data_IF_908303100611
#
_entry.id   IF_908303100611
#
_cell.length_a   1.000
_cell.length_b   1.000
_cell.length_c   1.000
_cell.angle_alpha   90.00
_cell.angle_beta   90.00
_cell.angle_gamma   90.00
#
_symmetry.space_group_name_H-M   'P 1'
#
loop_
_entity.id
_entity.type
_entity.pdbx_description
1 polymer ?
#
# COMPACT_ATOMS: atom_id res chain seq x y z
N UNK A 1 -25.51 43.94 10.80
CA UNK A 1 -26.04 42.63 10.59
C UNK A 1 -25.38 41.68 9.25
N UNK A 2 -25.69 42.38 8.06
CA UNK A 2 -25.56 41.69 6.42
C UNK A 2 -24.10 41.58 6.09
N UNK A 3 -22.93 41.83 6.81
CA UNK A 3 -22.06 41.69 6.79
C UNK A 3 -20.93 41.02 7.16
N UNK A 4 -21.90 40.03 8.45
CA UNK A 4 -21.33 39.04 9.26
C UNK A 4 -21.64 37.37 8.48
N UNK A 5 -23.28 37.87 8.15
CA UNK A 5 -23.24 36.88 7.53
C UNK A 5 -23.15 36.20 6.51
N UNK A 6 -22.45 37.27 5.59
CA UNK A 6 -21.86 36.79 3.88
C UNK A 6 -20.63 36.40 4.05
N UNK A 7 -19.49 36.60 5.63
CA UNK A 7 -18.48 35.97 5.62
C UNK A 7 -18.94 34.59 5.97
N UNK A 8 -19.29 34.41 6.79
CA UNK A 8 -19.69 32.84 7.52
C UNK A 8 -20.33 32.13 6.39
N UNK A 9 -21.05 32.85 5.68
CA UNK A 9 -21.48 31.72 4.19
C UNK A 9 -20.33 31.62 3.27
N UNK A 10 -19.37 32.38 2.99
CA UNK A 10 -18.40 32.34 2.07
C UNK A 10 -17.46 31.30 3.20
N UNK A 11 -17.35 31.28 4.20
CA UNK A 11 -16.43 30.29 4.92
C UNK A 11 -17.11 28.99 5.24
N UNK A 12 -18.18 28.85 5.03
CA UNK A 12 -18.92 27.17 5.07
C UNK A 12 -18.85 27.09 3.47
N UNK A 13 -19.06 27.68 2.53
CA UNK A 13 -19.29 27.38 0.74
C UNK A 13 -17.64 27.13 0.32
N UNK A 14 -16.51 27.85 1.36
CA UNK A 14 -14.84 27.60 0.96
C UNK A 14 -15.16 25.72 1.34
N UNK A 15 -15.34 25.45 2.19
CA UNK A 15 -15.03 24.45 3.37
C UNK A 15 -15.74 23.32 2.71
N UNK A 16 -16.78 23.28 1.97
CA UNK A 16 -17.47 22.28 1.58
C UNK A 16 -17.16 22.54 0.10
N UNK A 17 -16.73 22.84 -0.39
CA UNK A 17 -15.76 23.15 -1.68
C UNK A 17 -14.74 22.38 -1.55
N UNK A 18 -14.09 22.44 -0.97
CA UNK A 18 -12.26 21.62 -0.22
C UNK A 18 -12.63 20.31 -0.36
N UNK A 19 -13.79 19.80 1.03
CA UNK A 19 -14.65 18.92 1.27
C UNK A 19 -14.69 17.43 0.23
N UNK A 20 -15.32 18.12 -0.99
CA UNK A 20 -15.43 17.87 -1.95
C UNK A 20 -13.92 17.05 -2.41
N UNK A 21 -13.65 17.88 -2.77
CA UNK A 21 -12.07 18.02 -3.54
C UNK A 21 -10.94 16.54 -2.58
N UNK A 22 -11.42 16.95 -1.64
CA UNK A 22 -10.45 16.21 -0.49
C UNK A 22 -10.73 14.34 -0.61
N UNK A 23 -12.06 14.36 -0.94
CA UNK A 23 -12.53 12.72 -0.59
C UNK A 23 -12.44 12.33 -1.92
N UNK A 24 -12.47 13.46 -3.10
CA UNK A 24 -12.14 12.64 -4.42
C UNK A 24 -10.64 12.50 -5.06
N UNK A 25 -9.65 12.73 -4.16
CA UNK A 25 -8.55 12.48 -4.41
C UNK A 25 -7.92 11.53 -3.07
N UNK A 26 -8.36 10.58 -2.19
CA UNK A 26 -8.29 9.70 -1.69
C UNK A 26 -8.78 8.71 -1.95
N UNK A 27 -9.79 9.34 -2.38
CA UNK A 27 -10.64 7.90 -3.09
C UNK A 27 -9.87 7.43 -4.68
N UNK A 28 -9.17 8.39 -5.45
CA UNK A 28 -8.17 8.21 -6.67
C UNK A 28 -7.29 7.50 -6.07
N UNK A 29 -6.94 7.77 -4.95
CA UNK A 29 -5.70 7.08 -4.45
C UNK A 29 -5.78 5.79 -3.96
N UNK A 30 -6.86 5.40 -3.30
CA UNK A 30 -6.98 4.06 -3.06
C UNK A 30 -8.03 3.09 -3.72
N UNK A 31 -8.53 3.78 -4.97
CA UNK A 31 -8.87 2.88 -6.32
C UNK A 31 -8.11 2.54 -7.03
N UNK A 32 -6.95 3.43 -7.05
CA UNK A 32 -5.74 2.99 -7.91
C UNK A 32 -4.66 2.18 -7.29
N UNK A 33 -4.48 1.85 -5.49
CA UNK A 33 -4.33 0.69 -5.08
C UNK A 33 -4.97 -0.57 -4.90
N UNK A 34 -6.12 -0.48 -5.23
CA UNK A 34 -7.16 -1.01 -5.32
C UNK A 34 -8.00 -1.07 -6.23
N UNK A 35 -7.83 -1.44 -7.59
CA UNK A 35 -8.64 -1.56 -8.82
C UNK A 35 -10.22 -1.78 -8.60
N UNK A 36 -10.75 -0.98 -9.59
CA UNK A 36 -12.02 -1.67 -9.22
C UNK A 36 -12.37 -2.60 -10.51
N UNK A 37 -12.30 -4.03 -10.19
CA UNK A 37 -12.16 -5.31 -10.44
C UNK A 37 -13.64 -5.65 -10.49
N UNK A 38 -13.82 -6.60 -11.23
CA UNK A 38 -15.29 -6.90 -11.25
C UNK A 38 -15.04 -8.25 -9.73
N UNK A 39 -15.68 -8.92 -9.41
CA UNK A 39 -15.76 -9.79 -8.39
C UNK A 39 -14.88 -11.02 -8.12
N UNK A 40 -14.48 -11.13 -7.12
CA UNK A 40 -13.01 -12.73 -7.51
C UNK A 40 -11.54 -11.92 -6.78
N UNK A 41 -10.82 -13.35 -7.00
CA UNK A 41 -9.83 -12.96 -6.65
C UNK A 41 -8.63 -12.63 -7.63
N UNK A 42 -7.46 -11.75 -7.64
CA UNK A 42 -7.15 -11.07 -8.30
C UNK A 42 -4.96 -11.88 -7.80
N UNK A 43 -4.74 -11.57 -8.61
CA UNK A 43 -3.10 -11.86 -8.26
C UNK A 43 -1.95 -10.30 -9.13
N UNK A 44 -1.70 -9.70 -8.78
CA UNK A 44 -0.57 -8.76 -9.06
C UNK A 44 0.44 -9.28 -8.97
N UNK A 45 1.31 -9.27 -10.13
CA UNK A 45 2.58 -9.85 -10.32
C UNK A 45 3.73 -8.73 -10.21
N UNK A 46 4.28 -8.57 -8.99
CA UNK A 46 5.06 -7.47 -8.72
C UNK A 46 6.61 -8.13 -8.98
N UNK A 47 7.85 -7.37 -10.07
CA UNK A 47 9.15 -7.12 -9.74
C UNK A 47 9.71 -6.20 -8.78
N UNK A 48 10.79 -6.64 -8.05
CA UNK A 48 11.64 -5.36 -7.04
C UNK A 48 12.51 -5.60 -7.73
N UNK A 49 13.23 -4.36 -7.80
CA UNK A 49 14.76 -3.77 -7.89
C UNK A 49 14.94 -2.90 -6.51
N UNK A 50 16.06 -3.77 -6.17
CA UNK A 50 16.39 -3.52 -4.25
C UNK A 50 17.77 -3.16 -4.42
N UNK A 51 17.80 -2.28 -4.46
CA UNK A 51 19.32 -1.39 -4.02
C UNK A 51 19.25 -1.32 -2.25
N UNK A 52 20.36 -1.95 -1.77
CA UNK A 52 21.15 -1.83 -0.89
C UNK A 52 22.51 -1.61 -0.34
N UNK A 53 23.18 -1.06 -0.15
CA UNK A 53 24.51 0.21 -0.50
C UNK A 53 25.13 -0.81 -1.51
N UNK A 54 24.63 0.37 -2.81
CA UNK A 54 25.17 -0.53 -3.84
C UNK A 54 25.03 -1.48 -4.42
N UNK A 55 24.71 -2.79 -3.37
CA UNK A 55 24.16 -4.29 -4.17
C UNK A 55 22.81 -3.71 -4.60
N UNK A 56 23.22 -4.45 -6.03
CA UNK A 56 21.24 -4.59 -6.92
C UNK A 56 20.76 -5.83 -6.54
N UNK A 57 19.51 -6.19 -6.22
CA UNK A 57 19.14 -7.30 -5.77
C UNK A 57 17.81 -7.22 -6.87
N UNK A 58 17.29 -8.42 -7.65
CA UNK A 58 15.79 -8.46 -8.08
C UNK A 58 15.62 -9.46 -7.32
N UNK A 59 13.86 -9.72 -7.20
CA UNK A 59 12.94 -10.14 -6.54
C UNK A 59 11.74 -10.12 -7.11
N UNK A 60 10.77 -11.54 -7.53
CA UNK A 60 9.17 -10.92 -7.78
C UNK A 60 8.44 -11.77 -6.68
N UNK A 61 7.06 -11.28 -6.77
CA UNK A 61 6.17 -11.43 -5.56
C UNK A 61 4.70 -11.21 -6.24
N UNK A 62 4.33 -11.57 -5.69
CA UNK A 62 2.78 -11.70 -5.68
C UNK A 62 1.72 -11.10 -4.75
N UNK A 63 0.66 -10.13 -4.90
CA UNK A 63 0.12 -9.83 -4.20
C UNK A 63 -1.50 -9.90 -4.37
N UNK A 64 -1.72 -10.57 -3.10
CA UNK A 64 -3.24 -11.51 -3.97
C UNK A 64 -4.09 -10.83 -3.13
N UNK A 65 -5.18 -10.63 -3.91
CA UNK A 65 -6.51 -9.37 -2.98
C UNK A 65 -7.87 -10.27 -3.69
N UNK A 66 -8.62 -10.42 -2.40
CA UNK A 66 -10.01 -10.61 -2.79
C UNK A 66 -10.66 -9.58 -3.04
N UNK A 67 -11.46 -9.48 -3.40
CA UNK A 67 -12.08 -7.57 -4.41
C UNK A 67 -13.30 -7.85 -3.28
N UNK A 68 -13.82 -9.15 -2.94
CA UNK A 68 -15.50 -8.85 -2.36
C UNK A 68 -14.90 -9.06 -0.98
N UNK A 69 -13.85 -9.15 -0.09
CA UNK A 69 -12.79 -9.26 0.65
C UNK A 69 -11.89 -8.58 0.87
N UNK A 70 -11.98 -7.42 0.58
CA UNK A 70 -10.58 -6.45 1.20
C UNK A 70 -9.81 -6.23 2.65
N UNK A 71 -10.66 -6.92 3.20
CA UNK A 71 -9.81 -7.08 4.74
C UNK A 71 -8.91 -8.14 5.10
N UNK A 72 -8.41 -8.65 3.91
CA UNK A 72 -7.44 -9.95 3.77
C UNK A 72 -6.73 -9.86 3.04
N UNK A 73 -5.69 -9.79 3.05
CA UNK A 73 -4.58 -9.96 1.59
C UNK A 73 -3.65 -10.80 2.14
N UNK A 74 -3.34 -10.95 0.84
CA UNK A 74 -1.97 -12.17 1.12
C UNK A 74 -0.66 -11.94 0.16
N UNK A 75 0.26 -11.48 0.88
CA UNK A 75 1.54 -11.54 -0.30
C UNK A 75 2.42 -12.66 -0.34
N UNK A 76 3.17 -13.05 -1.54
CA UNK A 76 4.49 -13.84 -1.37
C UNK A 76 5.49 -13.49 -2.48
N UNK A 77 6.40 -13.51 -1.07
CA UNK A 77 7.68 -13.22 -2.26
C UNK A 77 8.66 -14.00 -2.30
N UNK A 78 9.43 -14.26 -3.27
CA UNK A 78 10.64 -15.26 -3.63
C UNK A 78 12.04 -14.54 -2.87
N UNK A 79 12.64 -15.43 -2.26
CA UNK A 79 13.44 -15.14 -1.37
C UNK A 79 14.94 -15.66 -1.70
N UNK A 80 16.19 -15.51 -1.65
CA UNK A 80 17.35 -15.99 -2.11
C UNK A 80 17.80 -17.34 -1.45
N UNK A 81 17.47 -17.23 -0.15
CA UNK A 81 17.31 -18.18 0.39
C UNK A 81 16.20 -19.31 0.59
N UNK A 82 14.96 -18.60 1.01
CA UNK A 82 13.46 -19.10 0.95
C UNK A 82 12.49 -18.39 0.34
N UNK A 83 11.45 -18.67 0.48
CA UNK A 83 10.34 -18.19 0.02
C UNK A 83 9.31 -17.49 1.55
N UNK A 84 8.88 -16.17 1.16
CA UNK A 84 7.84 -15.80 2.15
C UNK A 84 6.74 -15.67 1.77
N UNK A 85 5.81 -15.48 2.71
CA UNK A 85 4.03 -15.54 2.67
C UNK A 85 3.53 -14.49 3.86
N UNK A 86 3.07 -13.69 3.21
CA UNK A 86 2.92 -12.28 4.35
C UNK A 86 0.79 -12.37 4.24
N UNK A 87 -0.12 -13.00 5.47
CA UNK A 87 -1.61 -13.02 5.24
C UNK A 87 -1.73 -11.76 6.42
N UNK A 88 -2.70 -10.65 6.09
CA UNK A 88 -2.95 -9.47 6.63
C UNK A 88 -4.36 -9.88 6.60
N UNK A 89 -5.11 -9.56 8.04
CA UNK A 89 -6.35 -9.54 8.34
C UNK A 89 -6.83 -8.35 8.91
N UNK A 90 -7.23 -7.31 8.34
CA UNK A 90 -8.05 -6.32 9.18
C UNK A 90 -8.20 -7.00 11.07
N UNK A 91 -8.60 -6.34 11.83
CA UNK A 91 -8.47 -6.70 13.43
C UNK A 91 -7.74 -7.63 13.65
N UNK A 92 -7.29 -8.44 13.11
CA UNK A 92 -6.09 -9.65 13.93
C UNK A 92 -4.57 -9.35 13.72
N UNK A 93 -4.25 -8.35 12.17
CA UNK A 93 -3.08 -8.10 12.48
C UNK A 93 -2.25 -8.73 11.18
N UNK A 94 -1.10 -9.20 10.94
CA UNK A 94 -0.06 -9.89 10.52
C UNK A 94 0.53 -10.72 10.51
N UNK A 95 0.70 -11.58 9.49
CA UNK A 95 1.38 -12.94 9.55
C UNK A 95 2.18 -13.22 8.77
N UNK A 96 3.16 -13.79 9.19
CA UNK A 96 4.85 -13.82 8.10
C UNK A 96 4.86 -15.72 8.32
N UNK A 97 4.85 -16.44 7.45
CA UNK A 97 5.50 -17.74 6.85
C UNK A 97 6.06 -17.62 6.17
N UNK A 98 7.59 -18.58 6.11
CA UNK A 98 8.65 -19.10 5.55
C UNK A 98 8.40 -20.50 4.97
N UNK A 99 8.48 -20.78 3.89
CA UNK A 99 8.20 -22.03 2.73
C UNK A 99 8.32 -23.08 4.05
N UNK A 100 9.16 -23.41 4.94
CA UNK A 100 9.66 -24.31 5.34
C UNK A 100 9.15 -24.29 6.85
N UNK A 101 8.86 -23.39 7.26
CA UNK A 101 8.18 -23.16 8.30
C UNK A 101 6.57 -23.54 9.17
N UNK A 102 6.29 -24.13 9.72
CA UNK A 102 4.98 -25.13 9.97
C UNK A 102 4.06 -23.89 10.61
N UNK A 103 4.49 -23.12 11.46
CA UNK A 103 3.74 -21.93 12.10
C UNK A 103 3.91 -20.63 11.76
N UNK A 104 2.84 -19.99 11.29
CA UNK A 104 3.05 -18.61 10.82
C UNK A 104 3.10 -17.62 12.56
N UNK A 105 4.21 -16.46 11.91
CA UNK A 105 4.63 -15.62 13.36
C UNK A 105 3.78 -14.02 13.01
N UNK A 106 3.15 -13.55 14.14
CA UNK A 106 3.11 -12.14 14.21
C UNK A 106 3.94 -11.55 13.39
N UNK A 107 3.74 -10.91 12.86
CA UNK A 107 4.33 -8.98 12.60
C UNK A 107 3.96 -7.81 12.34
N UNK A 108 4.80 -7.09 12.39
CA UNK A 108 4.14 -5.67 12.27
C UNK A 108 3.87 -5.59 11.17
N UNK A 109 3.33 -3.94 10.76
CA UNK A 109 2.82 -3.33 9.03
C UNK A 109 3.94 -3.21 9.03
N UNK A 110 4.86 -2.38 9.55
CA UNK A 110 6.32 -2.09 9.81
C UNK A 110 7.39 -3.12 9.41
N UNK A 111 6.66 -4.26 8.93
CA UNK A 111 7.96 -5.08 8.69
C UNK A 111 8.80 -4.66 7.51
N UNK A 112 10.16 -4.98 7.76
CA UNK A 112 11.13 -5.13 6.31
C UNK A 112 9.94 -6.13 5.45
N UNK A 113 10.25 -6.50 4.23
CA UNK A 113 10.06 -7.28 3.44
C UNK A 113 11.38 -7.62 2.31
N UNK A 114 11.43 -6.45 2.21
CA UNK A 114 12.71 -6.25 0.96
C UNK A 114 13.04 -4.90 0.66
N UNK A 115 14.78 -4.93 0.70
CA UNK A 115 15.07 -3.50 0.86
C UNK A 115 14.60 -2.60 1.72
N UNK A 116 13.97 -1.27 0.91
CA UNK A 116 13.03 -0.09 1.35
C UNK A 116 12.13 -0.28 2.26
N UNK A 117 11.26 -1.10 1.63
CA UNK A 117 10.19 -1.40 1.16
C UNK A 117 9.62 -2.36 2.59
N UNK A 118 8.36 -2.08 3.40
CA UNK A 118 7.62 -2.21 4.47
C UNK A 118 6.50 -3.31 4.09
N UNK A 119 5.95 -4.29 5.20
CA UNK A 119 4.61 -4.90 4.20
C UNK A 119 3.54 -4.09 4.03
N UNK A 120 3.46 -2.65 5.02
CA UNK A 120 1.92 -1.97 4.58
C UNK A 120 2.47 -1.15 3.28
N UNK A 121 3.57 -0.91 2.87
CA UNK A 121 4.16 -0.44 1.51
C UNK A 121 3.44 -0.96 0.25
N UNK A 122 3.28 -2.21 0.98
CA UNK A 122 2.77 -3.60 -0.35
C UNK A 122 1.36 -3.95 -0.43
N UNK A 123 1.15 -4.18 0.88
CA UNK A 123 -0.75 -3.94 1.47
C UNK A 123 -1.46 -2.67 0.52
N UNK A 124 -1.01 -1.82 0.75
CA UNK A 124 -1.45 -0.04 0.26
C UNK A 124 -1.90 0.56 1.77
N UNK A 125 -2.16 1.82 1.26
CA UNK A 125 -2.37 2.62 3.08
C UNK A 125 -3.99 2.29 2.83
N UNK A 126 -4.61 2.57 4.17
CA UNK A 126 -6.16 2.78 4.28
C UNK A 126 -6.57 3.78 4.29
N UNK A 127 -6.34 5.58 4.05
CA UNK A 127 -6.65 6.76 4.88
C UNK A 127 -7.79 6.94 5.18
N UNK A 128 -8.74 6.18 4.77
CA UNK A 128 -10.39 6.45 5.54
C UNK A 128 -10.36 5.60 6.69
N UNK A 129 -9.43 4.24 7.22
CA UNK A 129 -9.74 3.88 8.09
C UNK A 129 -8.50 3.89 9.23
N UNK A 130 -7.53 4.15 8.85
CA UNK A 130 -6.17 3.87 9.24
C UNK A 130 -5.75 4.97 9.60
N UNK A 131 -6.03 6.20 9.37
CA UNK A 131 -5.78 7.51 9.76
C UNK A 131 -6.82 8.69 10.11
N UNK A 132 -6.35 9.53 10.51
CA UNK A 132 -7.27 11.04 10.91
C UNK A 132 -6.45 11.88 9.68
N UNK A 133 -7.85 12.70 9.27
CA UNK A 133 -7.02 13.72 8.16
C UNK A 133 -6.97 14.82 9.70
N UNK A 134 -5.69 15.55 9.33
CA UNK A 134 -5.12 16.82 10.23
C UNK A 134 -5.74 18.02 9.34
N UNK A 135 -5.08 17.75 7.95
CA UNK A 135 -4.96 19.04 7.09
C UNK A 135 -5.25 18.91 5.84
N UNK A 136 -5.70 19.80 4.87
CA UNK A 136 -5.73 19.46 3.71
C UNK A 136 -5.95 21.20 2.80
N UNK A 137 -4.48 21.07 2.34
CA UNK A 137 -4.02 22.08 1.52
C UNK A 137 -4.01 22.13 -0.13
N UNK A 138 -4.57 22.14 -0.94
CA UNK A 138 -4.58 21.79 -2.58
C UNK A 138 -4.39 20.64 -2.78
N UNK A 139 -2.98 19.79 -3.28
CA UNK A 139 -2.72 18.69 -3.85
C UNK A 139 -2.40 18.02 -2.72
N UNK A 140 -2.23 18.36 -1.03
CA UNK A 140 -1.65 18.13 0.03
C UNK A 140 -2.43 17.41 0.79
N UNK A 141 -2.46 16.46 1.80
CA UNK A 141 -3.05 15.77 2.78
C UNK A 141 -2.17 15.59 3.47
N UNK A 142 -2.52 16.28 5.07
CA UNK A 142 -1.96 15.48 5.95
C UNK A 142 -2.50 14.66 7.09
N UNK A 143 -2.40 13.58 7.13
CA UNK A 143 -2.87 12.62 8.02
C UNK A 143 -2.02 12.17 9.29
N UNK A 144 -2.70 11.41 10.52
CA UNK A 144 -2.08 10.96 11.47
C UNK A 144 -2.69 9.80 11.34
N UNK A 145 -1.52 8.76 12.00
CA UNK A 145 -1.98 7.37 12.18
C UNK A 145 -2.77 6.82 13.84
N UNK A 146 -3.91 6.23 13.17
CA UNK A 146 -4.58 6.06 14.43
C UNK A 146 -4.40 4.73 15.31
N UNK A 147 -3.35 3.73 14.72
CA UNK A 147 -2.32 2.88 15.19
C UNK A 147 -0.70 3.37 15.70
N UNK A 148 -0.27 2.93 16.53
CA UNK A 148 1.27 3.49 17.45
C UNK A 148 2.17 3.46 16.03
N UNK A 149 2.73 4.13 15.35
CA UNK A 149 3.58 3.69 14.53
C UNK A 149 5.11 4.03 14.64
N UNK A 150 6.07 3.57 13.72
CA UNK A 150 7.23 4.48 14.05
C UNK A 150 7.11 5.89 13.05
N UNK A 151 6.03 5.76 12.27
CA UNK A 151 5.41 6.72 11.19
C UNK A 151 4.57 7.19 11.63
N UNK A 152 4.23 8.05 12.82
CA UNK A 152 2.71 8.57 13.45
C UNK A 152 1.94 9.39 11.96
N UNK A 153 2.78 10.30 11.04
CA UNK A 153 2.39 11.26 10.60
C UNK A 153 2.48 10.99 8.82
N UNK A 154 1.63 10.58 8.03
CA UNK A 154 1.84 10.99 6.83
C UNK A 154 1.22 12.23 5.76
N UNK A 155 2.31 12.44 5.11
CA UNK A 155 1.37 12.80 4.07
C UNK A 155 0.69 12.73 2.92
N UNK A 156 0.45 12.54 1.97
CA UNK A 156 -0.46 12.24 0.85
C UNK A 156 -0.36 13.81 -0.23
N UNK A 157 0.46 13.42 -1.15
CA UNK A 157 0.92 14.50 -2.18
C UNK A 157 -0.04 14.12 -3.28
N UNK A 158 -0.62 14.70 -4.38
CA UNK A 158 -0.54 14.55 -5.70
C UNK A 158 0.26 15.49 -6.32
N UNK A 159 0.98 14.88 -7.38
CA UNK A 159 2.20 15.42 -8.15
C UNK A 159 1.69 16.47 -8.86
N UNK A 160 0.91 15.64 -9.68
CA UNK A 160 0.53 15.37 -11.34
C UNK A 160 -0.14 14.01 -11.50
N UNK A 161 -0.90 14.40 -12.70
CA UNK A 161 -2.19 13.82 -13.26
C UNK A 161 -1.73 12.09 -12.88
N UNK A 162 -0.51 11.58 -13.20
CA UNK A 162 -0.29 10.35 -12.66
C UNK A 162 0.30 9.90 -11.53
N UNK A 163 0.94 10.98 -11.02
CA UNK A 163 2.07 10.71 -9.76
C UNK A 163 1.64 11.61 -8.37
N UNK A 164 1.52 10.17 -7.65
CA UNK A 164 1.10 10.34 -5.96
C UNK A 164 2.79 10.37 -5.57
N UNK A 165 2.89 11.17 -4.75
CA UNK A 165 3.79 10.96 -3.29
C UNK A 165 3.06 10.81 -1.80
N UNK A 166 3.88 9.90 -1.08
CA UNK A 166 3.76 9.75 0.25
C UNK A 166 4.75 10.06 0.74
N UNK A 167 4.56 11.40 2.07
CA UNK A 167 5.97 11.54 3.12
C UNK A 167 5.41 10.69 4.23
N UNK A 168 6.53 9.95 5.17
CA UNK A 168 6.14 9.12 6.08
C UNK A 168 7.22 9.98 6.93
N UNK A 169 6.59 10.52 8.81
CA UNK A 169 7.02 11.35 9.34
C UNK A 169 7.21 11.27 10.21
N UNK A 170 8.13 11.12 11.82
CA UNK A 170 8.20 10.87 13.04
C UNK A 170 7.58 11.65 13.38
N UNK A 171 7.57 11.76 14.91
CA UNK A 171 6.54 12.51 16.00
C UNK A 171 7.23 14.14 16.10
N UNK A 172 8.58 14.48 15.66
CA UNK A 172 9.11 15.38 15.18
C UNK A 172 9.14 16.06 13.93
N UNK A 173 7.53 15.71 13.16
CA UNK A 173 7.77 15.82 11.96
C UNK A 173 8.54 15.81 10.69
N UNK A 174 9.61 15.06 10.80
CA UNK A 174 10.76 15.22 10.19
C UNK A 174 10.56 13.95 8.81
N UNK A 175 10.58 13.66 7.87
CA UNK A 175 10.82 13.01 6.94
C UNK A 175 11.63 12.07 6.74
N UNK A 176 10.72 10.75 7.41
CA UNK A 176 11.63 9.40 6.92
C UNK A 176 12.30 8.87 6.39
N UNK A 177 10.26 8.49 5.06
CA UNK A 177 10.80 7.63 3.79
C UNK A 177 9.36 8.30 3.27
N UNK A 178 9.86 8.15 2.37
CA UNK A 178 9.40 8.70 0.80
C UNK A 178 8.88 7.84 0.08
N UNK A 179 7.43 7.51 -0.41
CA UNK A 179 7.19 6.41 -1.44
C UNK A 179 6.08 7.72 -2.71
N UNK A 180 6.72 7.40 -3.78
CA UNK A 180 6.20 8.09 -5.01
C UNK A 180 5.74 6.73 -5.59
N UNK A 181 4.69 6.80 -6.07
CA UNK A 181 3.37 6.08 -7.14
C UNK A 181 3.18 6.51 -8.03
N UNK A 182 2.94 6.00 -8.96
CA UNK A 182 2.69 6.08 -11.07
C UNK A 182 2.00 5.26 -10.73
N UNK A 183 0.87 6.19 -11.66
CA UNK A 183 -0.36 5.61 -12.12
C UNK A 183 -0.50 5.02 -13.96
N UNK A 184 -0.63 3.70 -14.13
CA UNK A 184 -0.81 3.18 -15.05
C UNK A 184 -2.04 2.43 -15.82
N UNK A 185 -1.82 1.70 -16.77
CA UNK A 185 -2.75 1.02 -17.15
C UNK A 185 -2.09 -0.27 -17.44
N UNK A 186 -2.88 -1.58 -16.90
CA UNK A 186 -2.43 -2.65 -17.16
C UNK A 186 -3.74 -3.86 -17.46
N UNK A 187 -3.64 -3.98 -19.10
CA UNK A 187 -5.07 -4.68 -19.44
C UNK A 187 -6.27 -4.15 -19.38
N UNK A 188 -6.54 -3.06 -19.62
CA UNK A 188 -7.39 -2.08 -18.93
C UNK A 188 -7.80 -1.84 -18.25
N UNK A 189 -6.63 -1.89 -16.67
CA UNK A 189 -7.26 -1.84 -15.72
C UNK A 189 -6.47 -0.33 -14.99
N UNK A 190 -6.79 0.56 -14.59
CA UNK A 190 -5.90 1.89 -14.03
C UNK A 190 -5.65 1.12 -12.61
N UNK A 191 -4.10 1.42 -12.71
CA UNK A 191 -3.59 0.52 -11.41
C UNK A 191 -2.62 1.74 -10.87
N UNK A 192 -1.31 1.53 -9.73
CA UNK A 192 -0.26 2.10 -9.33
C UNK A 192 0.45 0.78 -10.29
N UNK A 193 1.14 1.36 -11.19
CA UNK A 193 2.05 -0.06 -11.62
C UNK A 193 3.59 0.14 -11.38
N UNK A 194 3.85 1.61 -10.78
CA UNK A 194 4.85 1.45 -10.31
C UNK A 194 5.14 1.94 -8.94
N UNK A 195 6.59 1.96 -7.99
CA UNK A 195 6.28 2.53 -6.53
C UNK A 195 7.93 2.43 -6.55
N UNK A 196 7.90 3.33 -6.23
CA UNK A 196 9.86 3.88 -5.60
C UNK A 196 9.47 4.30 -3.84
N UNK A 197 10.37 3.32 -3.50
CA UNK A 197 10.33 3.62 -1.93
C UNK A 197 12.31 3.91 -1.14
N UNK A 198 11.75 4.98 -0.98
CA UNK A 198 13.52 5.70 -0.06
C UNK A 198 13.16 6.15 1.04
N UNK A 199 14.25 4.99 2.17
CA UNK A 199 14.27 4.68 3.64
C UNK A 199 15.79 5.79 3.80
N UNK A 200 14.82 6.94 4.50
CA UNK A 200 15.84 7.61 4.90
C UNK A 200 16.47 7.71 5.94
N UNK A 201 15.69 6.86 6.98
CA UNK A 201 15.94 6.74 8.50
C UNK A 201 17.44 5.50 8.41
N UNK A 202 17.18 4.76 7.24
CA UNK A 202 18.18 3.82 6.62
C UNK A 202 19.05 3.73 6.03
N UNK A 203 20.52 4.66 5.78
CA UNK A 203 20.69 5.37 4.57
C UNK A 203 21.46 4.30 3.80
N UNK A 204 20.92 4.72 2.58
CA UNK A 204 21.26 4.03 1.35
C UNK A 204 20.69 2.74 0.43
N UNK A 205 19.03 2.68 1.43
CA UNK A 205 18.42 1.55 1.11
C UNK A 205 17.11 2.29 0.19
N UNK A 206 17.21 2.03 -1.29
CA UNK A 206 16.02 2.13 -2.29
C UNK A 206 15.32 0.90 -2.66
N UNK A 207 13.86 0.93 -2.84
CA UNK A 207 12.82 -0.46 -3.74
C UNK A 207 12.27 0.26 -4.71
N UNK A 208 12.39 -0.62 -5.69
CA UNK A 208 11.39 -0.09 -7.03
C UNK A 208 10.77 -1.19 -7.15
N UNK A 209 9.29 -1.26 -7.11
CA UNK A 209 8.26 -2.15 -7.57
C UNK A 209 7.84 -1.85 -8.85
N UNK A 210 7.46 -3.04 -9.56
CA UNK A 210 6.84 -2.96 -10.78
C UNK A 210 5.87 -3.82 -10.93
N UNK A 211 4.53 -3.36 -11.23
CA UNK A 211 3.46 -4.40 -11.38
C UNK A 211 3.16 -4.53 -13.08
N UNK A 212 3.99 -5.87 -12.91
CA UNK A 212 3.88 -6.23 -14.66
C UNK A 212 2.40 -6.90 -15.02
N UNK A 213 1.91 -7.69 -14.20
CA UNK A 213 0.05 -8.00 -14.89
C UNK A 213 -0.34 -7.82 -13.56
N UNK A 214 -1.80 -8.20 -14.00
CA UNK A 214 -2.74 -8.18 -12.86
C UNK A 214 -3.43 -9.51 -13.25
N UNK A 215 -3.81 -10.41 -12.85
CA UNK A 215 -4.24 -11.86 -13.22
C UNK A 215 -5.96 -12.15 -12.21
N UNK A 216 -6.92 -12.42 -13.20
CA UNK A 216 -7.98 -12.90 -12.41
C UNK A 216 -7.44 -14.62 -12.52
N UNK A 217 -7.85 -14.89 -11.28
CA UNK A 217 -7.39 -15.93 -10.64
C UNK A 217 -8.74 -17.24 -10.08
N UNK A 218 -8.49 -18.44 -10.48
CA UNK A 218 -9.62 -19.93 -9.47
C UNK A 218 -9.14 -20.23 -8.14
N UNK A 219 -8.33 -18.60 -7.50
CA UNK A 219 -8.18 -19.63 -6.01
C UNK A 219 -9.01 -19.71 -4.83
N UNK A 220 -9.68 -20.52 -4.54
CA UNK A 220 -10.51 -20.55 -3.15
C UNK A 220 -9.76 -20.00 -1.80
N UNK A 221 -10.98 -19.11 -1.47
CA UNK A 221 -11.10 -18.12 -0.32
C UNK A 221 -10.17 -18.82 0.99
N UNK A 222 -10.48 -19.97 0.88
CA UNK A 222 -9.22 -20.97 2.07
C UNK A 222 -7.75 -20.37 2.23
N UNK A 223 -7.36 -19.64 1.05
CA UNK A 223 -5.92 -19.45 1.04
C UNK A 223 -5.42 -17.79 1.94
N UNK A 224 -6.83 -17.33 2.66
CA UNK A 224 -6.66 -16.12 3.31
C UNK A 224 -7.16 -16.45 4.84
N UNK A 225 -6.51 -17.57 5.07
CA UNK A 225 -6.71 -17.96 6.14
C UNK A 225 -5.21 -18.51 6.87
N UNK A 226 -5.30 -18.50 8.80
CA UNK A 226 -4.22 -18.75 9.19
C UNK A 226 -3.74 -20.22 8.41
N UNK A 227 -4.72 -21.11 8.51
CA UNK A 227 -4.30 -22.47 8.23
C UNK A 227 -4.33 -22.86 6.84
N UNK A 228 -4.77 -22.34 5.35
CA UNK A 228 -4.26 -22.49 4.48
C UNK A 228 -3.47 -21.67 3.74
N UNK A 229 -3.01 -20.02 3.84
CA UNK A 229 -2.20 -19.37 3.24
C UNK A 229 -1.06 -20.00 2.78
N UNK A 230 -0.04 -20.93 3.49
CA UNK A 230 0.78 -22.01 2.59
C UNK A 230 0.77 -22.54 1.65
N UNK A 231 -0.26 -22.76 1.21
CA UNK A 231 -0.88 -23.04 -0.31
C UNK A 231 -0.26 -22.00 -1.66
N UNK A 232 -0.01 -20.89 -0.59
CA UNK A 232 0.73 -20.58 -2.00
C UNK A 232 1.92 -20.65 -2.29
N UNK A 233 2.45 -21.56 -1.81
CA UNK A 233 4.07 -21.87 -2.24
C UNK A 233 3.91 -23.05 -3.18
N UNK A 234 2.40 -23.41 -2.82
CA UNK A 234 2.24 -24.76 -4.40
C UNK A 234 1.58 -23.87 -5.61
N UNK A 235 1.05 -23.03 -5.33
CA UNK A 235 0.19 -22.15 -6.18
C UNK A 235 1.69 -21.54 -7.02
N UNK A 236 2.64 -20.32 -6.20
CA UNK A 236 2.96 -19.71 -7.14
C UNK A 236 3.91 -19.52 -7.96
N UNK A 237 4.28 -21.19 -8.41
CA UNK A 237 5.15 -21.47 -9.72
C UNK A 237 3.71 -21.45 -11.33
N UNK A 238 2.64 -21.39 -10.64
CA UNK A 238 1.83 -21.48 -12.23
C UNK A 238 1.18 -19.86 -12.34
N UNK A 239 1.77 -18.98 -11.65
CA UNK A 239 1.63 -17.38 -11.97
C UNK A 239 3.00 -16.39 -12.43
N UNK A 240 3.73 -17.50 -12.39
CA UNK A 240 5.71 -16.90 -12.35
C UNK A 240 6.22 -17.19 -13.32
N UNK A 241 5.96 -18.63 -14.17
CA UNK A 241 6.20 -18.85 -14.81
C UNK A 241 5.38 -18.59 -16.00
#
# INVERSE_FOLDING_TARGET
MLKIFVIVFNFCVLNLLNAGDEKSLIKEFENLYYPQLKSGIYAFKMNFKINVKNNLEESVGLRIINIDNRDVRLIYMSGSKTDFAFLSIRNKGHFMLGRQAKIPIKVSASYKVKGASELKDILGLNFNTDFVLLKAEGNRFEFQSKEKSIYPFVDLLKINKNDFKTLHKDKEFKTLKEVIYRKGNIKGIDAFVYFEIEDKAFNDSSTKIYVEDIISTSLNNSIFSLKGFNRIFDIYSSYVN
#
